data_IF_410320760723
#
_entry.id   IF_410320760723
#
_cell.length_a   1.000
_cell.length_b   1.000
_cell.length_c   1.000
_cell.angle_alpha   90.00
_cell.angle_beta   90.00
_cell.angle_gamma   90.00
#
_symmetry.space_group_name_H-M   'P 1'
#
loop_
_entity.id
_entity.type
_entity.pdbx_description
1 polymer ?
#
# COMPACT_ATOMS: atom_id res chain seq x y z
N UNK A 1 3.57 13.21 -13.84
CA UNK A 1 4.03 14.15 -14.35
C UNK A 1 5.34 14.76 -13.43
N UNK A 2 4.97 15.17 -12.40
CA UNK A 2 6.11 15.84 -11.22
C UNK A 2 7.60 14.89 -11.27
N UNK A 3 7.13 13.56 -10.69
CA UNK A 3 8.05 12.78 -10.91
C UNK A 3 8.91 12.18 -11.94
N UNK A 4 8.32 12.11 -13.04
CA UNK A 4 8.78 11.97 -14.56
C UNK A 4 9.82 12.63 -14.81
N UNK A 5 9.35 14.05 -14.38
CA UNK A 5 10.55 15.33 -15.05
C UNK A 5 11.51 15.73 -13.71
N UNK A 6 11.20 14.58 -13.15
CA UNK A 6 12.75 14.81 -11.80
C UNK A 6 14.15 14.06 -11.98
N UNK A 7 15.21 14.36 -11.32
CA UNK A 7 16.80 13.78 -11.58
C UNK A 7 16.47 12.64 -11.70
N UNK A 8 16.85 11.79 -12.80
CA UNK A 8 17.13 10.13 -13.16
C UNK A 8 17.98 9.27 -11.88
N UNK A 9 18.31 10.17 -10.80
CA UNK A 9 18.77 9.12 -9.68
C UNK A 9 18.90 10.23 -8.29
N UNK A 10 17.69 10.68 -8.55
CA UNK A 10 17.00 11.31 -7.16
C UNK A 10 16.04 9.55 -6.42
N UNK A 11 16.61 9.13 -4.89
CA UNK A 11 16.33 8.91 -4.01
C UNK A 11 14.90 9.33 -3.46
N UNK A 12 13.33 8.95 -3.65
CA UNK A 12 12.65 9.53 -2.88
C UNK A 12 12.24 9.10 -1.77
N UNK A 13 11.62 10.14 -0.83
CA UNK A 13 11.22 9.07 0.61
C UNK A 13 9.66 9.05 0.61
N UNK A 14 9.28 8.24 1.21
CA UNK A 14 7.43 7.97 0.31
C UNK A 14 6.80 7.56 2.05
N UNK A 15 5.47 8.03 2.04
CA UNK A 15 4.78 7.50 3.27
C UNK A 15 3.44 7.30 2.25
N UNK A 16 3.81 5.81 2.85
CA UNK A 16 2.46 5.79 1.84
C UNK A 16 1.57 5.05 2.97
N UNK A 17 -0.11 5.19 3.36
CA UNK A 17 -1.40 5.02 4.09
C UNK A 17 -2.45 5.02 3.14
N UNK A 18 -3.18 4.00 3.45
CA UNK A 18 -4.59 3.12 3.14
C UNK A 18 -5.09 2.54 4.19
N UNK A 19 -6.13 2.97 4.27
CA UNK A 19 -6.91 2.31 5.42
C UNK A 19 -8.26 2.53 4.91
N UNK A 20 -9.07 1.56 4.85
CA UNK A 20 -9.91 1.10 4.16
C UNK A 20 -11.23 0.55 5.32
N UNK A 21 -12.05 0.74 6.03
CA UNK A 21 -13.04 0.16 6.93
C UNK A 21 -13.60 -0.81 6.39
N UNK A 22 -13.66 -2.39 6.91
CA UNK A 22 -14.61 -3.62 6.54
C UNK A 22 -15.08 -3.80 7.33
N UNK A 23 -16.47 -4.25 6.94
CA UNK A 23 -17.54 -4.80 8.28
C UNK A 23 -16.89 -6.24 8.51
N UNK A 24 -17.97 -6.92 8.76
CA UNK A 24 -18.01 -8.38 9.43
C UNK A 24 -17.72 -9.18 8.20
N UNK A 25 -18.18 -8.88 7.15
CA UNK A 25 -18.20 -9.43 5.97
C UNK A 25 -17.13 -9.97 5.82
N UNK A 26 -15.85 -8.85 5.37
CA UNK A 26 -14.91 -9.82 4.88
C UNK A 26 -13.98 -10.26 5.75
N UNK A 27 -14.44 -10.77 7.13
CA UNK A 27 -13.44 -11.69 7.74
C UNK A 27 -14.33 -13.10 7.02
N UNK A 28 -15.68 -12.86 7.18
CA UNK A 28 -16.53 -14.39 6.85
C UNK A 28 -15.99 -14.99 5.32
N UNK A 29 -16.06 -13.89 4.75
CA UNK A 29 -15.51 -13.88 3.56
C UNK A 29 -13.96 -14.78 3.22
N UNK A 30 -13.84 -15.43 1.56
CA UNK A 30 -12.36 -15.69 1.38
C UNK A 30 -11.49 -14.41 1.78
N UNK A 31 -11.78 -13.28 1.67
CA UNK A 31 -10.68 -12.07 1.90
C UNK A 31 -9.87 -12.38 3.07
N UNK A 32 -10.84 -12.98 4.04
CA UNK A 32 -10.34 -12.72 5.72
C UNK A 32 -9.50 -13.89 5.97
N UNK A 33 -9.49 -14.84 4.88
CA UNK A 33 -8.68 -16.15 4.89
C UNK A 33 -7.39 -15.91 4.50
N UNK A 34 -6.64 -15.69 5.62
CA UNK A 34 -5.03 -15.33 5.03
C UNK A 34 -4.47 -16.22 3.47
N UNK A 35 -4.88 -18.11 3.96
CA UNK A 35 -4.32 -18.71 3.19
C UNK A 35 -4.96 -18.31 2.07
N UNK A 36 -5.81 -17.78 1.76
CA UNK A 36 -6.63 -17.92 0.23
C UNK A 36 -6.41 -16.72 -0.01
N UNK A 37 -6.49 -15.21 0.84
CA UNK A 37 -6.51 -14.07 -0.13
C UNK A 37 -5.05 -13.63 0.02
N UNK A 38 -3.64 -13.93 0.97
CA UNK A 38 -2.57 -13.40 1.16
C UNK A 38 -2.63 -12.47 2.37
N UNK A 39 -3.50 -12.12 2.56
CA UNK A 39 -3.94 -10.99 4.00
C UNK A 39 -3.78 -9.74 2.98
N UNK A 40 -3.66 -8.59 3.96
CA UNK A 40 -3.89 -7.64 4.01
C UNK A 40 -3.10 -7.04 2.54
N UNK A 41 -2.15 -7.11 2.82
CA UNK A 41 -0.72 -6.39 1.98
C UNK A 41 -0.93 -7.55 0.75
N UNK A 42 -1.53 -8.65 0.76
CA UNK A 42 -0.94 -8.75 -0.77
C UNK A 42 -2.70 -8.73 -1.76
N UNK A 43 -3.93 -8.54 -0.94
CA UNK A 43 -4.84 -8.33 -1.50
C UNK A 43 -5.28 -6.80 -1.53
N UNK A 44 -5.08 -5.95 -1.02
CA UNK A 44 -4.72 -4.45 -1.29
C UNK A 44 -3.93 -4.06 -1.35
N UNK A 45 -2.85 -4.64 -0.68
CA UNK A 45 -1.21 -3.57 -1.10
C UNK A 45 -0.89 -4.01 -2.40
N UNK A 46 -1.31 -4.93 -3.59
CA UNK A 46 -0.64 -5.44 -4.59
C UNK A 46 -0.88 -4.08 -5.59
N UNK A 47 -1.96 -3.43 -5.22
CA UNK A 47 -2.07 -2.27 -6.25
C UNK A 47 -1.53 -0.99 -5.94
N UNK A 48 -1.07 -0.95 -4.77
CA UNK A 48 -0.25 0.07 -4.24
C UNK A 48 1.52 -0.23 -4.55
N UNK A 49 1.61 -1.69 -4.27
CA UNK A 49 3.45 -1.95 -5.29
C UNK A 49 3.38 -1.87 -6.49
N UNK A 50 2.39 -1.94 -7.30
CA UNK A 50 2.47 -2.39 -8.89
C UNK A 50 2.78 -0.83 -9.50
N UNK A 51 1.45 0.48 -8.55
CA UNK A 51 1.89 1.76 -8.83
C UNK A 51 3.25 2.12 -8.71
N UNK A 52 3.79 1.80 -7.30
CA UNK A 52 5.35 2.39 -6.62
C UNK A 52 5.83 1.59 -7.72
N UNK A 53 6.18 0.48 -7.98
CA UNK A 53 7.20 -0.39 -9.00
C UNK A 53 6.82 0.59 -10.04
N UNK A 54 6.04 0.78 -10.94
CA UNK A 54 5.97 1.79 -11.99
C UNK A 54 6.63 3.01 -12.17
N UNK A 55 6.74 3.69 -10.96
CA UNK A 55 6.75 4.74 -11.29
C UNK A 55 8.16 5.05 -10.59
N UNK A 56 8.77 4.40 -9.55
CA UNK A 56 10.42 4.21 -9.02
C UNK A 56 10.93 3.29 -9.35
N UNK A 57 10.26 2.13 -10.07
CA UNK A 57 11.41 1.21 -10.47
C UNK A 57 11.14 0.10 -9.55
N UNK A 58 12.09 -1.24 -9.86
CA UNK A 58 12.17 -2.75 -9.30
C UNK A 58 12.17 -2.61 -7.78
N UNK A 59 11.09 -3.15 -6.74
CA UNK A 59 11.56 -3.07 -5.51
C UNK A 59 13.28 -4.26 -5.38
N UNK A 60 13.81 -3.84 -4.55
CA UNK A 60 15.49 -4.33 -4.21
C UNK A 60 15.36 -4.93 -2.88
N UNK A 61 14.73 -4.54 -1.46
CA UNK A 61 14.44 -5.01 -0.12
C UNK A 61 13.22 -4.57 0.24
N UNK A 62 12.67 -5.74 0.70
CA UNK A 62 11.84 -5.72 1.65
C UNK A 62 11.78 -5.84 3.13
N UNK A 63 11.38 -5.40 4.03
CA UNK A 63 10.58 -5.49 5.63
C UNK A 63 9.63 -5.89 5.78
N UNK A 64 8.99 -6.34 6.62
CA UNK A 64 8.04 -6.43 7.27
C UNK A 64 8.07 -6.19 8.84
N UNK A 65 7.38 -5.19 8.78
CA UNK A 65 6.79 -4.83 10.53
C UNK A 65 5.96 -5.46 11.28
N UNK A 66 4.76 -4.98 10.67
CA UNK A 66 3.86 -6.26 11.47
C UNK A 66 3.03 -6.84 10.14
N UNK A 67 2.43 -8.27 10.28
CA UNK A 67 1.04 -8.58 9.91
C UNK A 67 0.66 -9.08 10.05
N UNK A 68 -1.19 -8.57 10.59
CA UNK A 68 -2.09 -9.07 11.15
C UNK A 68 -3.24 -8.78 10.51
N UNK A 69 -4.57 -10.22 10.94
CA UNK A 69 -5.43 -9.83 10.34
C UNK A 69 -5.77 -8.92 9.60
N UNK A 70 -5.79 -7.98 10.46
CA UNK A 70 -6.96 -6.68 10.18
C UNK A 70 -5.64 -5.31 9.50
N UNK A 71 -4.67 -5.59 9.76
CA UNK A 71 -3.83 -5.05 9.17
C UNK A 71 -1.93 -5.69 8.66
N UNK A 72 -1.64 -4.18 7.70
CA UNK A 72 -0.12 -4.55 7.62
C UNK A 72 0.69 -3.69 6.96
N UNK A 73 1.99 -3.39 7.75
CA UNK A 73 2.64 -2.75 7.68
C UNK A 73 4.51 -2.95 7.51
N UNK A 74 5.08 -1.96 6.41
CA UNK A 74 6.63 -2.16 6.43
C UNK A 74 7.47 -1.50 5.55
N UNK A 75 8.72 -1.43 4.99
CA UNK A 75 9.41 -0.83 4.03
C UNK A 75 9.88 -1.66 2.70
N UNK A 76 9.50 -0.85 2.21
CA UNK A 76 10.20 -1.14 0.84
C UNK A 76 11.10 -0.64 0.13
N UNK A 77 12.42 -0.98 -0.29
CA UNK A 77 13.45 0.20 -1.33
C UNK A 77 13.02 -0.52 -2.59
N UNK A 78 12.98 0.94 -3.44
CA UNK A 78 13.14 0.26 -4.77
C UNK A 78 13.84 1.25 -5.77
N UNK A 79 14.16 0.97 -6.86
CA UNK A 79 15.40 1.63 -7.74
C UNK A 79 15.42 3.00 -6.88
N UNK A 80 14.68 3.79 -7.20
CA UNK A 80 14.59 5.24 -6.86
C UNK A 80 13.77 5.55 -5.96
N UNK A 81 13.52 5.05 -4.52
CA UNK A 81 12.37 5.31 -3.67
C UNK A 81 12.64 3.97 -2.02
N UNK A 82 12.50 5.15 -0.60
CA UNK A 82 12.52 4.17 0.08
C UNK A 82 11.06 4.36 0.61
N UNK A 83 9.91 3.52 0.41
CA UNK A 83 8.46 3.51 0.94
C UNK A 83 8.24 2.80 2.24
N UNK A 84 7.76 3.62 3.50
CA UNK A 84 7.30 3.09 4.90
C UNK A 84 5.86 2.61 4.14
N UNK A 85 5.15 2.02 4.35
CA UNK A 85 3.80 1.39 3.72
C UNK A 85 3.01 1.39 5.30
N UNK A 86 1.95 1.97 5.28
CA UNK A 86 0.21 1.12 6.37
C UNK A 86 -0.36 0.72 5.35
N UNK A 87 -0.99 -0.03 6.12
CA UNK A 87 -1.93 -0.81 4.85
C UNK A 87 -3.48 -1.30 6.05
N UNK A 88 -4.33 -0.91 6.40
CA UNK A 88 -5.02 -1.63 7.30
C UNK A 88 -6.65 -1.12 7.08
N UNK A 89 -7.61 -2.51 7.04
CA UNK A 89 -9.13 -2.47 7.13
C UNK A 89 -9.71 -2.19 8.36
N UNK A 90 -9.31 -1.87 9.45
CA UNK A 90 -9.76 -1.06 10.93
C UNK A 90 -10.26 0.29 10.56
N UNK A 91 -11.39 0.12 11.15
CA UNK A 91 -11.94 1.65 11.33
C UNK A 91 -11.52 1.93 13.03
N UNK A 92 -10.32 1.61 13.42
CA UNK A 92 -10.08 2.42 14.49
C UNK A 92 -8.65 3.12 14.08
N UNK A 93 -8.16 2.58 12.89
CA UNK A 93 -6.99 3.03 12.33
C UNK A 93 -6.91 4.61 11.70
N UNK A 94 -8.39 4.90 11.56
CA UNK A 94 -8.67 5.98 10.84
C UNK A 94 -8.30 6.91 11.44
N UNK A 95 -7.22 8.08 10.82
CA UNK A 95 -7.10 9.73 11.29
C UNK A 95 -8.68 10.03 11.63
N UNK A 96 -8.27 10.86 13.29
CA UNK A 96 -9.75 11.44 13.90
C UNK A 96 -10.39 12.16 12.48
N UNK A 97 -9.79 13.09 11.96
CA UNK A 97 -10.78 13.80 11.47
C UNK A 97 -11.16 13.27 10.30
N UNK A 98 -10.86 11.95 9.56
CA UNK A 98 -11.65 11.59 8.74
C UNK A 98 -12.44 10.65 9.30
N UNK A 99 -12.61 9.97 10.86
CA UNK A 99 -13.89 9.61 11.78
C UNK A 99 -14.50 10.49 11.57
N UNK A 100 -14.32 12.19 12.17
CA UNK A 100 -15.38 12.89 12.41
C UNK A 100 -16.15 13.16 11.41
N UNK A 101 -15.40 13.37 10.33
CA UNK A 101 -15.82 13.79 8.95
C UNK A 101 -16.92 11.83 8.15
N UNK A 102 -17.30 11.43 8.81
CA UNK A 102 -17.88 9.88 8.66
C UNK A 102 -17.06 9.08 7.28
N UNK A 103 -15.69 9.14 7.34
CA UNK A 103 -15.56 8.52 6.29
C UNK A 103 -14.72 7.46 6.71
N UNK A 104 -14.88 6.45 5.65
CA UNK A 104 -14.90 5.07 5.94
C UNK A 104 -13.47 4.39 4.92
N UNK A 105 -12.88 5.64 4.31
CA UNK A 105 -11.34 5.22 3.83
C UNK A 105 -10.56 6.43 3.70
N UNK A 106 -9.42 6.36 3.97
CA UNK A 106 -8.52 6.93 4.25
C UNK A 106 -7.24 6.67 3.37
N UNK A 107 -6.67 7.74 2.05
CA UNK A 107 -5.43 7.32 1.21
C UNK A 107 -4.80 8.79 1.96
N UNK A 108 -2.97 8.20 1.58
CA UNK A 108 -2.45 9.39 1.94
C UNK A 108 -0.96 8.83 1.21
N UNK A 109 -0.29 9.36 0.67
CA UNK A 109 0.75 9.57 -0.17
C UNK A 109 1.73 10.70 0.18
N UNK A 110 2.75 10.86 0.99
CA UNK A 110 3.66 11.81 1.24
C UNK A 110 5.28 11.79 0.38
N UNK A 111 4.91 12.45 -0.33
CA UNK A 111 6.51 12.40 -1.20
C UNK A 111 7.35 13.08 -0.68
N UNK A 112 9.12 12.97 -0.13
CA UNK A 112 9.73 14.23 0.21
C UNK A 112 9.15 15.03 1.22
N UNK A 113 8.02 14.50 2.46
CA UNK A 113 6.85 15.54 3.26
C UNK A 113 5.67 16.42 2.57
N UNK A 114 5.64 16.43 1.20
CA UNK A 114 4.33 16.67 0.47
C UNK A 114 3.43 15.66 0.52
N UNK A 115 2.21 16.11 0.55
CA UNK A 115 1.02 15.24 0.46
C UNK A 115 0.52 15.13 -0.96
N UNK A 116 0.38 14.23 -2.11
CA UNK A 116 0.03 14.03 -2.94
C UNK A 116 -1.71 13.42 -3.27
N UNK A 117 -2.07 14.60 -3.47
CA UNK A 117 -3.56 14.19 -3.29
C UNK A 117 -3.46 13.30 -5.19
N UNK A 118 -4.74 12.12 -4.70
CA UNK A 118 -4.63 11.08 -5.62
C UNK A 118 -6.47 10.56 -5.35
N UNK A 119 -7.45 11.07 -5.19
CA UNK A 119 -8.49 10.39 -4.28
C UNK A 119 -9.41 10.11 -6.09
N UNK A 120 -8.92 11.39 -6.69
CA UNK A 120 -9.89 11.27 -8.07
C UNK A 120 -9.51 10.59 -9.59
N UNK A 121 -8.52 9.60 -9.35
CA UNK A 121 -7.81 9.02 -9.98
C UNK A 121 -8.10 7.75 -10.91
N UNK A 122 -9.58 7.27 -10.23
CA UNK A 122 -9.59 5.89 -9.98
C UNK A 122 -11.01 5.54 -11.26
N UNK A 123 -12.06 6.61 -11.54
CA UNK A 123 -13.22 6.49 -11.99
C UNK A 123 -13.18 5.70 -13.24
N UNK A 124 -12.37 5.99 -14.21
CA UNK A 124 -12.42 5.33 -15.37
C UNK A 124 -10.82 4.34 -15.47
N UNK A 125 -11.05 3.67 -14.60
CA UNK A 125 -9.71 2.34 -15.15
C UNK A 125 -10.06 1.76 -15.72
N UNK A 126 -11.42 1.16 -15.35
CA UNK A 126 -11.89 -0.23 -16.29
C UNK A 126 -12.13 0.00 -17.66
N UNK A 127 -12.91 0.98 -18.10
CA UNK A 127 -12.89 1.85 -19.30
C UNK A 127 -12.00 1.92 -20.50
N UNK A 128 -10.52 2.64 -19.41
CA UNK A 128 -9.67 2.93 -20.56
C UNK A 128 -8.87 1.05 -20.45
N UNK A 129 -8.79 0.59 -19.30
CA UNK A 129 -7.64 -0.70 -19.83
C UNK A 129 -8.64 -1.47 -20.54
N UNK A 130 -10.11 -1.66 -20.63
CA UNK A 130 -10.56 -2.42 -22.02
C UNK A 130 -10.59 -1.81 -23.02
N UNK A 131 -10.78 -0.09 -23.43
CA UNK A 131 -10.15 0.28 -24.47
C UNK A 131 -8.48 0.10 -25.31
N UNK A 132 -7.42 -0.20 -24.15
CA UNK A 132 -6.14 -0.33 -23.94
C UNK A 132 -6.08 -2.13 -24.80
N UNK A 133 -6.81 -2.97 -24.01
CA UNK A 133 -6.82 -4.36 -24.44
C UNK A 133 -7.31 -4.35 -25.88
N UNK A 134 -8.53 -3.75 -26.57
CA UNK A 134 -9.00 -3.60 -27.32
C UNK A 134 -8.39 -3.35 -28.45
N UNK A 135 -7.27 -2.31 -28.32
CA UNK A 135 -6.29 -1.97 -29.30
C UNK A 135 -4.86 -2.53 -29.10
N UNK A 136 -5.05 -3.41 -28.64
CA UNK A 136 -3.35 -4.47 -28.49
C UNK A 136 -2.93 -3.57 -28.02
N UNK A 137 -2.79 -2.93 -27.22
CA UNK A 137 -1.87 -2.41 -26.01
C UNK A 137 -1.97 -2.56 -24.68
N UNK A 138 -2.71 -3.40 -24.12
CA UNK A 138 -3.41 -4.12 -22.77
C UNK A 138 -1.93 -4.57 -22.07
N UNK A 139 -1.70 -4.21 -20.76
CA UNK A 139 -0.73 -5.26 -19.95
C UNK A 139 -0.72 -6.50 -20.02
N UNK A 140 -0.25 -7.02 -19.85
CA UNK A 140 0.22 -8.45 -20.02
C UNK A 140 1.15 -8.95 -19.14
N UNK A 141 1.58 -10.50 -18.59
CA UNK A 141 2.07 -10.91 -17.10
C UNK A 141 3.31 -10.45 -16.98
N UNK A 142 4.13 -9.90 -17.83
CA UNK A 142 5.40 -9.09 -17.48
C UNK A 142 5.38 -7.78 -16.84
N UNK A 143 4.56 -6.92 -17.19
CA UNK A 143 3.86 -5.97 -16.41
C UNK A 143 3.82 -6.19 -15.04
N UNK A 144 2.91 -7.24 -14.92
CA UNK A 144 2.68 -7.60 -13.26
C UNK A 144 3.27 -8.05 -12.08
N UNK A 145 4.55 -8.86 -13.26
CA UNK A 145 5.54 -9.34 -12.37
C UNK A 145 6.35 -9.42 -11.24
N UNK A 146 6.82 -7.92 -11.34
CA UNK A 146 7.45 -7.39 -10.64
C UNK A 146 6.35 -6.97 -8.95
N UNK A 147 4.92 -6.63 -9.32
CA UNK A 147 3.96 -6.39 -8.21
C UNK A 147 3.92 -7.80 -7.52
N UNK A 148 4.08 -8.70 -8.59
CA UNK A 148 3.62 -10.34 -7.82
C UNK A 148 4.83 -10.54 -7.05
N UNK A 149 5.86 -10.36 -7.23
CA UNK A 149 6.96 -10.87 -6.92
C UNK A 149 6.91 -9.92 -5.56
N UNK A 150 6.64 -9.00 -5.45
CA UNK A 150 6.95 -8.30 -4.18
C UNK A 150 5.94 -8.24 -3.51
N UNK A 151 4.43 -8.05 -3.66
CA UNK A 151 3.52 -9.03 -3.01
C UNK A 151 3.95 -10.33 -1.85
N UNK A 152 4.29 -11.43 -3.21
CA UNK A 152 4.90 -13.01 -2.82
C UNK A 152 5.73 -12.74 -1.73
N UNK A 153 6.97 -11.83 -1.75
CA UNK A 153 7.67 -11.67 -1.02
C UNK A 153 7.63 -11.27 0.36
N UNK A 154 6.50 -10.26 0.25
CA UNK A 154 6.14 -9.52 1.59
C UNK A 154 5.26 -10.78 2.17
N UNK A 155 4.46 -11.21 1.83
CA UNK A 155 3.56 -12.20 2.14
C UNK A 155 4.36 -13.82 3.06
N UNK A 156 5.86 -14.10 2.58
CA UNK A 156 6.86 -14.96 3.27
C UNK A 156 7.69 -14.57 4.10
N UNK A 157 7.52 -12.97 4.34
CA UNK A 157 8.34 -12.56 5.38
C UNK A 157 7.94 -12.57 6.77
N UNK A 158 8.53 -12.77 7.57
CA UNK A 158 8.53 -13.17 8.94
C UNK A 158 8.33 -11.22 9.28
N UNK A 159 7.78 -10.75 9.95
CA UNK A 159 7.45 -9.59 10.99
C UNK A 159 8.82 -9.64 11.64
N UNK A 160 9.22 -8.53 11.32
CA UNK A 160 10.17 -7.93 12.80
C UNK A 160 10.18 -7.26 13.68
N UNK A 161 8.87 -6.63 13.76
CA UNK A 161 8.42 -5.48 14.38
C UNK A 161 9.14 -4.28 14.34
N UNK A 162 8.86 -3.21 15.50
CA UNK A 162 9.41 -1.77 14.92
C UNK A 162 10.30 -1.77 15.22
N UNK A 163 11.70 -1.99 14.13
CA UNK A 163 12.81 -1.57 13.73
C UNK A 163 12.72 -1.30 12.73
N UNK A 164 14.06 -0.56 12.90
CA UNK A 164 14.61 0.47 11.69
C UNK A 164 13.70 1.93 11.38
N UNK A 165 13.44 1.82 9.63
CA UNK A 165 12.64 2.72 8.88
C UNK A 165 11.19 2.17 8.95
N UNK A 166 10.53 2.46 10.28
CA UNK A 166 9.00 1.86 9.96
C UNK A 166 7.85 3.29 9.82
N UNK A 167 6.81 3.06 9.48
CA UNK A 167 5.79 4.20 8.98
C UNK A 167 5.36 4.97 10.24
N UNK A 168 5.00 6.09 10.61
CA UNK A 168 4.73 6.45 11.40
C UNK A 168 3.09 6.49 12.12
N UNK A 169 2.26 6.04 11.53
CA UNK A 169 1.05 5.15 12.35
C UNK A 169 1.39 3.98 13.35
N UNK A 170 2.90 3.54 12.81
CA UNK A 170 2.91 2.47 14.15
C UNK A 170 2.74 2.89 15.13
N UNK A 171 3.97 3.78 15.39
CA UNK A 171 3.87 4.65 16.32
C UNK A 171 2.63 5.07 17.76
N UNK A 172 1.51 5.53 16.24
CA UNK A 172 0.38 6.22 17.40
C UNK A 172 -0.37 4.67 17.81
N UNK A 173 -0.87 3.50 16.61
CA UNK A 173 -1.10 2.55 17.46
C UNK A 173 -0.37 1.74 18.59
N UNK A 174 0.47 2.02 18.57
CA UNK A 174 1.17 1.70 19.37
C UNK A 174 0.94 2.00 21.15
N UNK A 175 0.89 3.49 21.27
CA UNK A 175 0.84 4.21 22.00
C UNK A 175 -1.01 3.68 22.48
N UNK A 176 -1.68 3.22 21.53
CA UNK A 176 -3.38 3.46 22.48
C UNK A 176 -3.11 2.10 22.43
N UNK A 177 -2.13 1.00 22.41
CA UNK A 177 -2.32 0.00 23.17
C UNK A 177 -1.76 0.07 24.80
N UNK A 178 -1.30 0.90 24.58
CA UNK A 178 -0.62 0.78 26.55
C UNK A 178 -1.62 2.22 27.62
N UNK A 179 -2.36 2.53 26.56
CA UNK A 179 -3.19 3.64 27.26
C UNK A 179 -4.88 3.16 27.81
N UNK A 180 -4.79 1.87 27.52
CA UNK A 180 -6.21 0.97 28.34
C UNK A 180 -5.63 -0.07 29.31
#
# INVERSE_FOLDING_TARGET
EKISKGPKNKMYDIDLTYITSRGNWYYISWKGDIQKSGGVATNIGIHFFDMLGWIFGDTTKNIVHISQPNKAAGYLELENARVRWFLSIDAADLPQAAREAGKRTYRSIFVEGEEVEFSDGFGELHTISYQEILAGRGFGLNDARQSVITAFTIRNSNPVGLVGDYHPMLRITDKKKHSK
#
